data_IF_926249016356
#
_entry.id   IF_926249016356
#
_cell.length_a   1.000
_cell.length_b   1.000
_cell.length_c   1.000
_cell.angle_alpha   90.00
_cell.angle_beta   90.00
_cell.angle_gamma   90.00
#
_symmetry.space_group_name_H-M   'P 1'
#
loop_
_entity.id
_entity.type
_entity.pdbx_description
1 polymer ?
#
# COMPACT_ATOMS: atom_id res chain seq x y z
N UNK A 1 -25.44 -15.02 -9.79
CA UNK A 1 -25.06 -14.68 -8.14
C UNK A 1 -25.86 -14.09 -7.75
N UNK A 2 -26.55 -13.35 -6.91
CA UNK A 2 -27.52 -12.41 -6.60
C UNK A 2 -27.18 -11.48 -5.25
N UNK A 3 -27.33 -10.44 -5.79
CA UNK A 3 -27.33 -9.31 -4.47
C UNK A 3 -28.15 -9.83 -3.13
N UNK A 4 -27.86 -10.16 -2.04
CA UNK A 4 -28.87 -10.22 -0.92
C UNK A 4 -28.90 -9.15 -0.59
N UNK A 5 -28.10 -8.18 0.00
CA UNK A 5 -28.42 -6.78 0.90
C UNK A 5 -27.65 -5.95 0.29
N UNK A 6 -28.22 -4.27 0.35
CA UNK A 6 -27.69 -3.30 -0.02
C UNK A 6 -28.06 -2.00 0.66
N UNK A 7 -27.23 -1.77 0.82
CA UNK A 7 -27.40 0.17 1.74
C UNK A 7 -26.52 1.00 1.44
N UNK A 8 -27.04 1.97 0.99
CA UNK A 8 -26.91 3.31 0.33
C UNK A 8 -27.44 3.47 -1.10
N UNK A 9 -26.68 3.92 -2.00
CA UNK A 9 -27.48 4.92 -3.32
C UNK A 9 -27.68 4.04 -4.28
N UNK A 10 -28.78 2.95 -4.03
CA UNK A 10 -28.93 2.16 -4.87
C UNK A 10 -29.18 2.22 -6.54
N UNK A 11 -29.42 3.89 -7.14
CA UNK A 11 -29.15 4.28 -8.53
C UNK A 11 -27.85 4.05 -8.61
N UNK A 12 -26.52 3.44 -8.40
CA UNK A 12 -25.39 3.53 -8.91
C UNK A 12 -25.26 2.11 -9.53
N UNK A 13 -26.36 1.46 -9.43
CA UNK A 13 -26.69 -0.29 -10.02
C UNK A 13 -27.08 0.54 -11.20
N UNK A 14 -27.02 1.38 -11.93
CA UNK A 14 -27.74 1.81 -12.99
C UNK A 14 -26.80 2.29 -13.87
N UNK A 15 -25.85 2.76 -13.53
CA UNK A 15 -24.54 3.52 -14.14
C UNK A 15 -24.16 2.34 -14.95
N UNK A 16 -23.30 3.00 -15.65
CA UNK A 16 -22.06 2.05 -16.05
C UNK A 16 -20.72 1.90 -14.92
N UNK A 17 -20.41 0.91 -14.72
CA UNK A 17 -19.57 0.60 -14.09
C UNK A 17 -18.09 -0.53 -14.20
N UNK A 18 -17.21 0.41 -13.62
CA UNK A 18 -15.95 -0.17 -13.73
C UNK A 18 -15.35 -1.07 -12.47
N UNK A 19 -15.16 -2.50 -12.87
CA UNK A 19 -15.18 -2.99 -11.60
C UNK A 19 -13.49 -2.60 -11.25
N UNK A 20 -12.58 -2.37 -10.06
CA UNK A 20 -11.23 -2.86 -10.09
C UNK A 20 -10.87 -3.56 -9.07
N UNK A 21 -10.00 -4.91 -9.35
CA UNK A 21 -9.65 -5.92 -8.72
C UNK A 21 -8.06 -6.10 -9.01
N UNK A 22 -7.75 -6.64 -7.60
CA UNK A 22 -6.04 -6.56 -7.66
C UNK A 22 -5.42 -7.52 -6.36
N UNK A 23 -4.51 -8.74 -6.91
CA UNK A 23 -3.84 -9.12 -5.99
C UNK A 23 -3.24 -8.82 -5.02
N UNK A 24 -2.94 -9.73 -3.86
CA UNK A 24 -2.91 -9.21 -2.52
C UNK A 24 -1.46 -9.17 -2.69
N UNK A 25 0.06 -9.69 -3.80
CA UNK A 25 0.95 -9.30 -3.53
C UNK A 25 1.07 -8.80 -4.82
N UNK A 26 1.21 -7.66 -4.94
CA UNK A 26 1.63 -6.80 -5.68
C UNK A 26 2.84 -6.27 -5.85
N UNK A 27 3.36 -6.07 -7.49
CA UNK A 27 4.78 -6.04 -7.96
C UNK A 27 5.58 -4.25 -7.47
N UNK A 28 6.33 -3.73 -7.38
CA UNK A 28 7.10 -2.34 -6.81
C UNK A 28 6.59 -1.90 -8.41
N UNK A 29 5.69 -0.47 -8.28
CA UNK A 29 5.69 0.34 -9.21
C UNK A 29 4.36 0.14 -10.03
N UNK A 30 3.73 -0.28 -9.34
CA UNK A 30 2.19 -0.73 -9.55
C UNK A 30 1.35 0.67 -9.01
N UNK A 31 1.49 1.07 -7.63
CA UNK A 31 1.19 1.87 -7.19
C UNK A 31 0.98 2.98 -8.11
N UNK A 32 1.74 3.75 -9.01
CA UNK A 32 2.08 4.68 -10.03
C UNK A 32 0.87 3.96 -10.90
N UNK A 33 1.07 3.18 -11.72
CA UNK A 33 -0.07 2.97 -12.55
C UNK A 33 -1.26 2.94 -12.11
N UNK A 34 -1.83 2.39 -10.95
CA UNK A 34 -3.10 2.36 -10.18
C UNK A 34 -3.83 4.14 -10.06
N UNK A 35 -2.64 4.68 -9.86
CA UNK A 35 -2.46 6.29 -9.25
C UNK A 35 -3.03 6.78 -10.62
N UNK A 36 -2.22 6.58 -11.49
CA UNK A 36 -2.22 7.25 -12.82
C UNK A 36 -4.11 7.28 -13.54
N UNK A 37 -4.18 5.61 -13.29
CA UNK A 37 -6.26 5.42 -13.62
C UNK A 37 -6.99 5.90 -12.93
N UNK A 38 -6.63 6.07 -11.21
CA UNK A 38 -7.53 7.22 -10.84
C UNK A 38 -7.60 8.32 -11.10
N UNK A 39 -6.28 8.84 -11.28
CA UNK A 39 -6.34 10.53 -11.52
C UNK A 39 -7.28 10.96 -12.90
N UNK A 40 -7.19 9.81 -13.63
CA UNK A 40 -8.30 9.96 -15.18
C UNK A 40 -9.88 9.52 -14.89
N UNK A 41 -10.30 9.41 -13.82
CA UNK A 41 -11.39 9.63 -13.25
C UNK A 41 -12.44 10.61 -12.71
N UNK A 42 -13.54 11.19 -13.11
CA UNK A 42 -14.35 11.62 -12.73
C UNK A 42 -15.58 11.79 -12.15
N UNK A 43 -16.05 12.59 -10.93
CA UNK A 43 -17.33 11.77 -10.22
C UNK A 43 -18.30 11.92 -10.85
N UNK A 44 -18.51 12.68 -12.27
CA UNK A 44 -19.64 12.65 -13.08
C UNK A 44 -20.00 11.79 -14.18
N UNK A 45 -18.57 11.20 -14.40
CA UNK A 45 -18.67 9.67 -15.63
C UNK A 45 -18.59 8.84 -15.21
N UNK A 46 -17.76 8.77 -13.96
CA UNK A 46 -17.17 7.11 -13.78
C UNK A 46 -17.83 6.45 -12.16
N UNK A 47 -18.29 5.51 -12.29
CA UNK A 47 -18.56 4.50 -10.98
C UNK A 47 -17.62 3.44 -10.97
N UNK A 48 -17.23 3.26 -9.96
CA UNK A 48 -16.07 2.27 -9.44
C UNK A 48 -16.44 1.19 -8.68
N UNK A 49 -16.48 -0.21 -8.76
CA UNK A 49 -17.04 -1.16 -8.16
C UNK A 49 -15.93 -1.76 -7.69
N UNK A 50 -15.59 -1.89 -6.45
CA UNK A 50 -14.56 -2.79 -5.36
C UNK A 50 -14.26 -3.87 -4.43
N UNK A 51 -13.47 -4.10 -3.85
CA UNK A 51 -13.93 -5.46 -2.67
C UNK A 51 -13.05 -4.68 -1.74
N UNK A 52 -12.40 -4.33 -1.48
CA UNK A 52 -11.85 -3.14 -0.17
C UNK A 52 -10.99 -4.52 0.53
N UNK A 53 -10.33 -5.58 -0.03
CA UNK A 53 -9.72 -6.39 0.56
C UNK A 53 -8.25 -6.62 0.40
N UNK A 54 -7.74 -6.25 -0.35
CA UNK A 54 -6.30 -6.66 -0.61
C UNK A 54 -5.96 -5.31 -0.41
N UNK A 55 -4.46 -4.88 -0.35
CA UNK A 55 -3.64 -3.34 0.29
C UNK A 55 -4.23 -2.26 -0.91
N UNK A 56 -4.07 -2.89 -2.14
CA UNK A 56 -3.87 -1.93 -3.16
C UNK A 56 -5.98 -1.70 -3.07
N UNK A 57 -6.55 -2.61 -3.38
CA UNK A 57 -7.97 -2.24 -2.73
C UNK A 57 -8.25 -1.52 -1.84
N UNK A 58 -8.35 -1.32 -0.69
CA UNK A 58 -8.13 -0.68 0.20
C UNK A 58 -7.75 0.54 -0.12
N UNK A 59 -6.13 1.43 -0.89
CA UNK A 59 -5.67 2.51 -1.39
C UNK A 59 -6.58 3.13 -2.33
N UNK A 60 -7.20 1.99 -3.09
CA UNK A 60 -8.24 2.42 -4.49
C UNK A 60 -9.36 3.25 -3.95
N UNK A 61 -9.97 2.48 -2.43
CA UNK A 61 -10.93 2.64 -2.34
C UNK A 61 -11.14 3.70 -1.47
N UNK A 62 -10.15 3.77 -0.52
CA UNK A 62 -10.38 5.40 0.13
C UNK A 62 -9.28 6.69 -0.74
N UNK A 63 -9.07 6.34 -1.75
CA UNK A 63 -8.91 7.41 -2.90
C UNK A 63 -9.96 7.77 -3.58
N UNK A 64 -11.24 6.81 -3.84
CA UNK A 64 -12.39 6.85 -4.13
C UNK A 64 -13.26 7.90 -3.16
N UNK A 65 -13.68 7.73 -2.30
CA UNK A 65 -13.99 7.93 -1.18
C UNK A 65 -13.84 9.49 -1.03
N UNK A 66 -12.42 9.64 -1.08
CA UNK A 66 -11.84 11.29 -0.88
C UNK A 66 -11.78 11.96 -1.86
N UNK A 67 -12.16 11.54 -3.12
CA UNK A 67 -12.51 12.03 -4.62
C UNK A 67 -13.85 12.27 -4.86
N UNK A 68 -14.75 11.46 -4.07
CA UNK A 68 -16.08 11.49 -4.15
C UNK A 68 -16.47 10.44 -5.65
N UNK A 69 -15.71 10.33 -5.94
CA UNK A 69 -16.50 9.38 -6.94
C UNK A 69 -17.18 8.21 -6.90
N UNK A 70 -18.37 8.12 -7.68
CA UNK A 70 -19.47 7.21 -6.99
C UNK A 70 -18.83 5.41 -7.27
N UNK A 71 -19.18 5.01 -5.79
CA UNK A 71 -18.42 3.74 -5.84
C UNK A 71 -19.82 3.08 -5.02
N UNK A 72 -19.16 1.75 -5.63
CA UNK A 72 -20.15 0.38 -5.23
C UNK A 72 -19.09 -0.80 -4.15
N UNK A 73 -18.87 -0.61 -3.03
CA UNK A 73 -18.46 -1.15 -2.34
C UNK A 73 -19.03 -2.96 -2.11
N UNK A 74 -18.14 -4.06 -2.52
CA UNK A 74 -18.90 -5.28 -2.71
C UNK A 74 -18.28 -5.93 -1.70
N UNK A 75 -19.00 -6.54 -0.47
CA UNK A 75 -18.37 -7.33 0.62
C UNK A 75 -18.55 -9.01 0.21
N UNK A 76 -17.78 -9.57 1.51
CA UNK A 76 -18.01 -10.95 0.80
C UNK A 76 -17.79 -11.23 2.39
N UNK A 77 -18.78 -10.99 3.24
CA UNK A 77 -19.40 -11.00 4.45
C UNK A 77 -20.20 -10.55 4.30
N UNK A 78 -20.82 -10.67 5.74
CA UNK A 78 -22.80 -9.75 5.86
C UNK A 78 -22.63 -9.02 5.75
N UNK A 79 -23.72 -7.55 5.86
CA UNK A 79 -23.42 -6.30 6.33
C UNK A 79 -23.40 -6.13 6.94
N UNK A 80 -22.13 -5.25 7.22
CA UNK A 80 -22.02 -4.80 8.79
C UNK A 80 -22.84 -4.11 9.51
N UNK A 81 -23.20 -3.84 10.46
CA UNK A 81 -24.27 -3.19 11.13
C UNK A 81 -23.41 -1.68 11.92
N UNK A 82 -22.35 -1.71 11.50
CA UNK A 82 -21.51 -0.16 11.74
C UNK A 82 -20.36 0.19 11.13
N UNK A 83 -20.61 1.07 10.73
CA UNK A 83 -19.18 1.67 9.73
C UNK A 83 -18.44 2.87 9.88
N UNK A 84 -17.47 3.03 9.95
CA UNK A 84 -16.91 4.33 9.70
C UNK A 84 -17.14 5.34 9.62
N UNK A 85 -16.49 6.39 9.77
CA UNK A 85 -16.96 8.08 9.58
C UNK A 85 -16.77 8.07 8.27
N UNK A 86 -15.59 7.72 7.40
CA UNK A 86 -16.22 8.09 6.08
C UNK A 86 -17.06 7.49 4.98
N UNK A 87 -17.22 6.35 5.73
CA UNK A 87 -18.46 5.35 5.01
C UNK A 87 -19.67 6.28 5.14
N UNK A 88 -19.89 6.65 6.00
CA UNK A 88 -20.97 7.08 6.83
C UNK A 88 -21.61 8.82 6.10
N UNK A 89 -19.81 9.23 5.90
CA UNK A 89 -20.46 10.42 4.82
C UNK A 89 -20.77 10.05 3.88
N UNK A 90 -20.30 9.09 3.00
CA UNK A 90 -20.34 8.82 1.70
C UNK A 90 -21.76 8.48 1.44
N UNK A 91 -21.88 7.74 2.24
CA UNK A 91 -23.41 7.03 2.19
C UNK A 91 -24.57 7.94 2.33
N UNK A 92 -24.31 8.95 3.27
CA UNK A 92 -25.38 10.13 3.26
C UNK A 92 -25.03 11.27 2.04
N UNK A 93 -23.60 11.50 1.60
CA UNK A 93 -23.81 11.82 0.17
C UNK A 93 -24.36 11.82 -0.64
N UNK A 94 -24.75 10.44 -0.46
CA UNK A 94 -25.08 9.23 -1.94
C UNK A 94 -23.90 9.30 -3.13
N UNK A 95 -22.68 8.78 -2.57
CA UNK A 95 -21.72 8.58 -3.75
C UNK A 95 -20.99 7.39 -2.93
N UNK A 96 -21.55 6.37 -2.08
CA UNK A 96 -21.56 4.90 -2.12
C UNK A 96 -22.76 4.21 -1.95
N UNK A 97 -22.71 2.79 -3.01
CA UNK A 97 -23.40 1.92 -2.36
C UNK A 97 -22.54 0.69 -1.75
N UNK A 98 -22.85 0.14 -0.53
CA UNK A 98 -22.35 -1.34 0.16
C UNK A 98 -23.57 -2.04 -0.30
N UNK A 99 -22.97 -3.56 -0.86
CA UNK A 99 -23.42 -4.63 -1.84
C UNK A 99 -22.87 -5.65 -0.98
N UNK A 100 -23.55 -6.97 -0.37
CA UNK A 100 -22.85 -8.43 -0.91
C UNK A 100 -23.80 -9.48 -1.47
N UNK A 101 -23.39 -10.64 -1.09
CA UNK A 101 -23.79 -11.28 -2.14
C UNK A 101 -23.98 -12.41 -0.87
N UNK A 102 -23.53 -12.09 0.60
CA UNK A 102 -23.77 -13.75 1.41
C UNK A 102 -24.83 -13.18 2.10
N UNK A 103 -25.00 -14.24 3.13
CA UNK A 103 -26.31 -14.81 4.07
C UNK A 103 -25.65 -13.95 5.07
N UNK A 104 -26.69 -13.39 6.34
CA UNK A 104 -26.28 -12.67 7.32
C UNK A 104 -25.58 -13.40 8.24
N UNK A 105 -25.53 -14.62 8.16
CA UNK A 105 -24.92 -15.71 8.97
C UNK A 105 -23.34 -15.77 8.69
N UNK A 106 -23.11 -15.25 7.43
CA UNK A 106 -21.58 -14.93 6.72
C UNK A 106 -20.64 -14.22 8.01
N UNK A 107 -20.24 -14.27 8.89
CA UNK A 107 -19.55 -13.14 9.74
C UNK A 107 -18.14 -12.84 9.56
N UNK A 108 -17.18 -13.89 8.62
CA UNK A 108 -16.58 -13.83 8.54
C UNK A 108 -15.80 -14.07 6.61
N UNK A 109 -14.51 -13.36 6.72
CA UNK A 109 -14.52 -13.52 4.74
C UNK A 109 -13.30 -14.89 5.02
N UNK A 110 -13.96 -15.71 3.69
CA UNK A 110 -13.04 -16.64 3.54
C UNK A 110 -13.05 -16.77 2.18
N UNK A 111 -11.99 -17.73 1.81
CA UNK A 111 -11.43 -18.03 0.27
C UNK A 111 -12.63 -17.95 -1.45
N UNK A 112 -13.61 -18.73 -0.15
CA UNK A 112 -14.58 -18.75 -1.13
C UNK A 112 -15.76 -17.67 -1.49
N UNK A 113 -15.74 -16.96 -0.47
CA UNK A 113 -16.91 -15.66 -0.55
C UNK A 113 -16.01 -14.67 -0.90
N UNK A 114 -14.79 -14.47 -0.95
CA UNK A 114 -13.78 -13.31 -1.85
C UNK A 114 -14.06 -13.72 -3.08
N UNK A 115 -14.30 -14.70 -3.40
CA UNK A 115 -14.29 -15.58 -4.95
C UNK A 115 -15.19 -15.09 -5.69
N UNK A 116 -16.35 -15.47 -4.57
CA UNK A 116 -17.67 -15.46 -5.23
C UNK A 116 -18.37 -14.10 -5.36
N UNK A 117 -17.75 -13.18 -4.42
CA UNK A 117 -17.64 -11.51 -4.23
C UNK A 117 -16.91 -10.92 -5.98
N UNK A 118 -15.35 -11.65 -5.97
CA UNK A 118 -15.01 -10.92 -7.42
C UNK A 118 -15.76 -11.50 -8.96
N UNK A 119 -16.38 -13.03 -9.03
CA UNK A 119 -17.20 -13.06 -9.88
C UNK A 119 -18.65 -12.27 -10.09
N UNK A 120 -19.47 -12.27 -8.76
CA UNK A 120 -20.47 -10.76 -8.51
C UNK A 120 -20.01 -9.71 -8.74
N UNK A 121 -18.67 -8.98 -8.87
CA UNK A 121 -18.21 -7.74 -9.01
C UNK A 121 -18.25 -7.73 -10.42
N UNK A 122 -17.49 -8.61 -11.08
CA UNK A 122 -17.19 -9.22 -12.56
C UNK A 122 -18.49 -9.20 -13.68
N UNK A 123 -19.44 -9.83 -13.15
CA UNK A 123 -20.66 -10.14 -13.93
C UNK A 123 -21.76 -8.41 -13.65
N UNK A 124 -21.01 -7.78 -12.79
CA UNK A 124 -22.09 -6.63 -12.87
C UNK A 124 -21.63 -5.61 -13.98
N UNK A 125 -20.11 -5.35 -13.92
CA UNK A 125 -19.23 -4.43 -14.34
C UNK A 125 -19.47 -4.43 -15.75
N UNK A 126 -19.46 -3.47 -16.69
CA UNK A 126 -19.38 -3.44 -18.07
C UNK A 126 -17.55 -3.03 -18.31
N UNK A 127 -16.89 -2.86 -17.65
CA UNK A 127 -15.49 -2.73 -17.69
C UNK A 127 -14.72 -3.09 -16.64
N UNK A 128 -14.02 -4.48 -16.64
CA UNK A 128 -13.17 -4.65 -15.45
C UNK A 128 -11.34 -3.80 -15.59
N UNK A 129 -11.21 -3.42 -14.50
CA UNK A 129 -9.61 -2.88 -14.82
C UNK A 129 -8.71 -3.59 -13.59
N UNK A 130 -7.82 -4.35 -14.13
CA UNK A 130 -6.83 -5.18 -12.89
C UNK A 130 -5.66 -4.61 -12.99
N UNK A 131 -5.23 -4.22 -11.58
CA UNK A 131 -4.05 -3.62 -11.11
C UNK A 131 -2.97 -4.97 -11.26
N UNK A 132 -3.32 -6.26 -10.62
CA UNK A 132 -2.16 -6.81 -11.34
C UNK A 132 -2.95 -8.24 -10.96
N UNK A 133 -3.20 -9.66 -11.40
CA UNK A 133 -2.83 -10.29 -11.32
C UNK A 133 -1.73 -12.03 -11.21
N UNK A 134 -2.16 -12.83 -10.01
CA UNK A 134 -0.81 -13.51 -9.75
C UNK A 134 -1.15 -14.98 -10.57
N UNK A 135 -0.24 -15.34 -11.64
CA UNK A 135 -0.24 -16.58 -12.54
C UNK A 135 -0.77 -17.62 -11.23
N UNK A 136 -2.06 -18.75 -11.70
CA UNK A 136 -2.38 -19.64 -11.76
C UNK A 136 -3.44 -19.59 -10.03
N UNK A 137 -3.37 -18.07 -9.89
CA UNK A 137 -4.30 -17.60 -8.47
C UNK A 137 -5.89 -17.25 -8.76
N UNK A 138 -6.25 -17.21 -7.60
CA UNK A 138 -8.02 -17.28 -7.66
C UNK A 138 -8.66 -16.22 -8.58
N UNK A 139 -8.24 -15.06 -8.24
CA UNK A 139 -8.35 -13.96 -9.20
C UNK A 139 -8.08 -14.05 -10.43
N UNK A 140 -6.95 -14.95 -11.20
CA UNK A 140 -7.05 -15.05 -12.60
C UNK A 140 -8.12 -15.92 -13.16
N UNK A 141 -8.70 -17.13 -12.28
CA UNK A 141 -9.76 -18.26 -12.42
C UNK A 141 -10.74 -17.21 -12.96
N UNK A 142 -10.90 -16.05 -12.12
CA UNK A 142 -12.13 -15.55 -11.39
C UNK A 142 -12.31 -14.58 -12.82
N UNK A 143 -11.29 -14.16 -13.55
CA UNK A 143 -11.18 -13.55 -14.69
C UNK A 143 -11.32 -14.24 -15.98
N UNK A 144 -11.26 -15.61 -15.92
CA UNK A 144 -11.01 -16.46 -17.13
C UNK A 144 -12.47 -16.59 -18.14
N UNK A 145 -13.54 -15.81 -17.76
CA UNK A 145 -14.85 -15.63 -18.19
C UNK A 145 -14.90 -14.44 -18.55
N UNK A 146 -14.55 -13.64 -18.51
CA UNK A 146 -14.82 -11.80 -18.86
C UNK A 146 -13.73 -11.62 -20.48
N UNK A 147 -14.15 -10.90 -20.87
CA UNK A 147 -13.44 -10.34 -21.90
C UNK A 147 -13.27 -9.18 -21.93
N UNK A 148 -14.00 -7.71 -20.86
CA UNK A 148 -14.07 -6.87 -21.01
C UNK A 148 -12.87 -6.18 -19.48
N UNK A 149 -11.37 -7.30 -19.92
CA UNK A 149 -10.65 -7.27 -18.44
C UNK A 149 -9.41 -6.31 -19.30
N UNK A 150 -9.39 -5.19 -18.65
CA UNK A 150 -7.88 -4.22 -18.91
C UNK A 150 -6.85 -4.52 -17.72
N UNK A 151 -5.98 -4.83 -18.35
CA UNK A 151 -4.27 -4.85 -17.07
C UNK A 151 -3.99 -3.42 -17.18
N UNK A 152 -3.72 -3.05 -16.21
CA UNK A 152 -3.09 -1.78 -15.69
C UNK A 152 -1.22 -1.97 -16.70
N UNK A 153 -0.84 -2.96 -16.39
CA UNK A 153 0.80 -3.51 -16.11
C UNK A 153 0.93 -3.93 -17.70
N UNK A 154 -0.27 -3.90 -18.46
CA UNK A 154 -0.47 -4.08 -19.92
C UNK A 154 0.17 -5.96 -19.78
N UNK A 155 -0.08 -6.30 -19.33
CA UNK A 155 0.21 -8.16 -19.17
C UNK A 155 1.36 -8.35 -19.30
N UNK A 156 2.64 -7.06 -18.53
CA UNK A 156 3.86 -7.71 -18.88
C UNK A 156 4.61 -8.66 -17.85
N UNK A 157 5.61 -8.88 -17.78
CA UNK A 157 6.15 -10.13 -17.09
C UNK A 157 6.71 -9.85 -15.50
N UNK A 158 5.88 -8.91 -15.00
CA UNK A 158 5.82 -9.29 -13.40
C UNK A 158 5.46 -10.77 -12.21
N UNK A 159 5.26 -11.41 -13.48
CA UNK A 159 4.62 -12.56 -12.96
C UNK A 159 5.62 -14.06 -13.60
N UNK A 160 6.38 -13.77 -14.42
CA UNK A 160 7.80 -14.47 -14.60
C UNK A 160 8.83 -14.20 -13.40
N UNK A 161 8.69 -13.25 -12.45
CA UNK A 161 9.83 -13.21 -11.29
C UNK A 161 9.34 -13.63 -9.99
N UNK A 162 8.51 -14.92 -9.85
CA UNK A 162 8.08 -15.16 -8.99
C UNK A 162 7.79 -17.05 -8.69
N UNK A 163 8.11 -17.33 -9.73
CA UNK A 163 8.68 -19.09 -9.93
C UNK A 163 9.18 -19.32 -9.33
N UNK A 164 10.30 -18.77 -8.00
CA UNK A 164 11.62 -19.21 -7.30
C UNK A 164 11.21 -19.28 -6.16
N UNK A 165 10.93 -20.43 -5.20
CA UNK A 165 10.67 -20.60 -3.99
C UNK A 165 9.45 -20.29 -3.25
N UNK A 166 8.50 -20.99 -2.65
CA UNK A 166 8.07 -21.37 -1.68
C UNK A 166 8.72 -22.81 -1.29
N UNK A 167 9.86 -23.29 -0.47
CA UNK A 167 9.84 -24.31 0.70
C UNK A 167 11.34 -24.08 0.70
N UNK A 168 11.79 -23.58 2.58
CA UNK A 168 12.87 -24.28 2.65
C UNK A 168 13.34 -23.42 4.07
N UNK A 169 13.99 -23.37 4.92
CA UNK A 169 14.43 -22.93 6.15
C UNK A 169 15.41 -21.58 5.71
N UNK A 170 15.45 -20.98 6.48
CA UNK A 170 15.96 -19.60 6.01
C UNK A 170 17.98 -20.12 6.32
N UNK A 171 18.35 -19.88 5.32
CA UNK A 171 19.74 -19.76 5.18
C UNK A 171 20.25 -18.47 5.31
N UNK A 172 20.60 -17.93 6.32
CA UNK A 172 21.39 -16.18 6.81
C UNK A 172 22.57 -16.14 5.31
N UNK A 173 22.50 -15.76 4.33
CA UNK A 173 23.59 -15.16 3.87
C UNK A 173 22.46 -13.79 3.48
N UNK A 174 23.66 -12.88 2.50
CA UNK A 174 23.18 -11.48 2.34
C UNK A 174 22.77 -11.45 0.98
N UNK A 175 21.30 -11.71 0.58
CA UNK A 175 20.92 -11.75 -0.98
C UNK A 175 21.42 -10.58 -1.85
N UNK A 176 22.45 -10.47 -2.92
CA UNK A 176 22.71 -9.73 -3.72
C UNK A 176 21.35 -9.34 -4.51
N UNK A 177 20.94 -7.94 -4.42
CA UNK A 177 19.52 -7.25 -4.93
C UNK A 177 20.17 -7.64 -6.77
N UNK A 178 18.89 -7.90 -7.43
CA UNK A 178 19.23 -8.30 -8.56
C UNK A 178 19.46 -7.34 -9.42
N UNK A 179 19.96 -6.10 -9.14
CA UNK A 179 21.03 -5.25 -9.85
C UNK A 179 21.93 -4.75 -10.19
N UNK A 180 22.54 -6.30 -9.32
CA UNK A 180 24.14 -6.08 -8.75
C UNK A 180 24.86 -4.52 -8.26
N UNK A 181 23.84 -3.63 -7.86
CA UNK A 181 24.07 -3.11 -6.63
C UNK A 181 24.16 -2.87 -5.64
N UNK A 182 24.66 -2.45 -4.36
CA UNK A 182 24.90 -2.33 -3.24
C UNK A 182 23.36 -2.95 -1.89
N UNK A 183 23.30 -3.83 -1.47
CA UNK A 183 21.92 -3.75 -0.63
C UNK A 183 22.47 -4.03 0.68
N UNK A 184 21.40 -3.82 1.81
CA UNK A 184 22.09 -4.01 3.19
C UNK A 184 20.83 -4.23 3.87
N UNK A 185 20.98 -4.97 4.97
CA UNK A 185 19.89 -5.38 5.63
C UNK A 185 20.42 -5.00 7.87
N UNK A 186 19.39 -4.70 7.74
CA UNK A 186 19.43 -3.89 9.71
C UNK A 186 18.63 -5.21 10.14
N UNK A 187 18.97 -5.49 10.97
CA UNK A 187 18.02 -6.60 11.93
C UNK A 187 17.80 -5.73 13.47
N UNK A 188 16.21 -5.18 13.43
CA UNK A 188 16.25 -4.39 14.43
C UNK A 188 15.10 -5.84 15.62
N UNK A 189 14.96 -4.69 16.46
CA UNK A 189 14.04 -5.55 18.00
C UNK A 189 12.38 -5.41 17.38
N UNK A 190 12.10 -4.57 16.30
CA UNK A 190 10.89 -4.41 15.78
C UNK A 190 10.71 -4.73 14.66
N UNK A 191 12.06 -5.93 14.08
CA UNK A 191 11.29 -6.09 12.06
C UNK A 191 12.48 -6.37 11.61
N UNK A 192 13.15 -5.79 10.35
CA UNK A 192 14.13 -5.67 9.53
C UNK A 192 13.82 -4.27 8.46
N UNK A 193 15.28 -3.46 8.56
CA UNK A 193 15.40 -2.28 7.58
C UNK A 193 16.04 -3.26 6.37
N UNK A 194 15.51 -3.23 5.23
CA UNK A 194 15.87 -3.36 3.96
C UNK A 194 16.49 -2.08 3.03
N UNK A 195 17.37 -2.05 2.85
CA UNK A 195 18.22 -1.09 2.15
C UNK A 195 18.62 -1.50 0.69
N UNK A 196 17.89 -0.49 -0.52
CA UNK A 196 18.48 -1.28 -1.65
C UNK A 196 18.41 0.16 -2.79
N UNK A 197 19.47 0.05 -3.48
CA UNK A 197 19.17 1.43 -4.84
C UNK A 197 18.18 0.23 -5.93
N UNK A 198 17.34 1.47 -6.01
CA UNK A 198 16.63 1.07 -7.24
C UNK A 198 16.73 2.05 -8.34
N UNK A 199 16.64 2.21 -9.81
CA UNK A 199 16.53 2.62 -10.62
C UNK A 199 15.54 3.05 -11.34
N UNK A 200 15.02 3.96 -11.59
CA UNK A 200 13.60 4.69 -12.09
C UNK A 200 14.09 4.93 -13.45
N UNK A 201 14.59 4.55 -14.10
CA UNK A 201 14.94 4.93 -15.65
C UNK A 201 15.84 6.37 -15.15
N UNK A 202 15.27 7.53 -15.17
CA UNK A 202 15.76 9.10 -14.90
C UNK A 202 16.44 9.14 -13.58
N UNK A 203 16.45 8.36 -12.57
CA UNK A 203 17.06 8.89 -11.50
C UNK A 203 17.43 7.48 -10.02
N UNK A 204 18.44 7.41 -9.91
CA UNK A 204 18.49 6.37 -8.80
C UNK A 204 17.79 6.90 -7.53
N UNK A 205 17.42 6.05 -6.62
CA UNK A 205 16.81 6.28 -4.88
C UNK A 205 16.86 4.67 -4.26
N UNK A 206 17.60 5.34 -3.09
CA UNK A 206 17.63 4.23 -2.02
C UNK A 206 16.15 4.36 -1.35
N UNK A 207 15.53 2.83 -1.39
CA UNK A 207 14.50 2.62 -0.98
C UNK A 207 14.75 1.61 0.55
N UNK A 208 14.32 2.37 1.39
CA UNK A 208 14.36 1.61 3.03
C UNK A 208 13.11 0.92 3.00
N UNK A 209 12.86 -0.45 3.55
CA UNK A 209 11.98 -0.88 3.56
C UNK A 209 11.88 -1.62 4.87
N UNK A 210 10.77 -1.07 5.90
CA UNK A 210 10.93 -1.82 7.18
C UNK A 210 10.05 -2.47 7.12
N UNK A 211 9.99 -3.84 7.49
CA UNK A 211 9.67 -5.54 7.55
C UNK A 211 9.30 -4.96 8.91
N UNK A 212 8.04 -5.76 9.54
CA UNK A 212 7.49 -6.19 11.06
C UNK A 212 6.83 -7.24 10.41
N UNK A 213 6.73 -8.44 11.32
CA UNK A 213 6.22 -9.77 11.73
C UNK A 213 4.98 -8.99 11.93
N UNK A 214 3.22 -9.56 11.30
CA UNK A 214 2.37 -9.02 11.89
C UNK A 214 1.55 -10.29 12.15
N UNK A 215 0.78 -9.90 13.52
CA UNK A 215 0.15 -10.71 14.52
C UNK A 215 -0.77 -12.02 14.03
N UNK A 216 -1.07 -11.65 12.65
CA UNK A 216 -1.93 -12.94 12.26
C UNK A 216 -0.84 -13.30 11.12
N UNK A 217 0.57 -14.40 11.04
CA UNK A 217 1.42 -14.36 10.32
C UNK A 217 1.93 -13.68 9.26
N UNK A 218 3.23 -13.32 9.03
CA UNK A 218 3.25 -12.75 7.29
C UNK A 218 4.36 -11.31 8.13
N UNK A 219 4.68 -10.38 7.45
CA UNK A 219 5.16 -9.51 7.55
C UNK A 219 4.21 -7.97 7.08
N UNK A 220 4.31 -6.82 7.58
CA UNK A 220 4.09 -5.72 7.23
C UNK A 220 5.04 -4.95 7.43
N UNK A 221 4.92 -3.95 5.60
CA UNK A 221 6.22 -3.74 5.04
C UNK A 221 5.59 -1.97 4.76
N UNK A 222 6.73 -0.94 5.23
CA UNK A 222 6.55 0.25 5.14
C UNK A 222 7.73 0.45 4.24
N UNK A 223 7.54 1.57 3.31
CA UNK A 223 8.88 2.05 2.41
C UNK A 223 8.90 3.60 2.30
N UNK A 224 10.34 3.90 2.76
CA UNK A 224 10.84 5.34 2.54
C UNK A 224 11.63 5.16 1.18
N UNK A 225 11.28 6.06 0.00
CA UNK A 225 12.49 6.26 -1.27
C UNK A 225 13.02 7.51 -0.57
N UNK A 226 14.66 7.87 -1.15
CA UNK A 226 14.97 8.55 -1.16
C UNK A 226 15.97 8.94 -2.52
N UNK A 227 16.37 10.48 -3.11
CA UNK A 227 17.10 10.59 -3.60
C UNK A 227 18.26 11.32 -3.48
N UNK A 228 19.08 11.12 -3.54
CA UNK A 228 20.77 11.53 -3.29
C UNK A 228 20.75 12.66 -2.24
N UNK A 229 19.98 13.50 -2.72
CA UNK A 229 19.83 15.22 -1.87
C UNK A 229 19.18 14.57 -0.89
N UNK A 230 17.68 14.00 -0.99
CA UNK A 230 17.16 14.06 -0.38
C UNK A 230 17.64 13.00 1.22
N UNK A 231 18.71 12.26 0.97
CA UNK A 231 19.11 10.84 2.26
C UNK A 231 20.40 11.76 2.82
N UNK A 232 21.26 12.69 1.84
CA UNK A 232 21.98 13.54 2.97
C UNK A 232 21.27 14.08 4.26
N UNK A 233 19.61 14.62 3.62
CA UNK A 233 19.10 15.46 4.46
C UNK A 233 18.60 14.82 5.70
N UNK A 234 18.44 13.85 5.76
CA UNK A 234 17.36 12.87 6.46
C UNK A 234 18.93 12.24 7.53
N UNK A 235 20.09 12.29 6.46
CA UNK A 235 21.33 11.56 7.48
C UNK A 235 21.04 12.58 8.19
N UNK A 236 21.50 13.50 8.06
CA UNK A 236 21.63 15.43 8.47
C UNK A 236 20.90 14.96 10.11
N UNK A 237 19.65 14.79 9.89
CA UNK A 237 18.17 15.00 10.97
C UNK A 237 18.50 13.70 11.61
N UNK A 238 18.59 12.34 11.16
CA UNK A 238 18.70 11.05 12.10
C UNK A 238 20.35 11.45 13.20
N UNK A 239 21.30 12.30 12.72
CA UNK A 239 22.13 12.36 13.65
C UNK A 239 21.83 13.46 14.43
N UNK A 240 21.55 14.11 14.18
CA UNK A 240 21.02 15.52 15.22
C UNK A 240 20.02 14.94 16.46
N UNK A 241 19.01 13.62 16.22
CA UNK A 241 18.65 13.32 17.09
C UNK A 241 19.07 12.29 17.66
N UNK A 242 20.00 11.37 17.01
CA UNK A 242 20.55 10.85 17.72
C UNK A 242 21.89 11.61 18.63
N UNK A 243 22.15 12.79 18.30
CA UNK A 243 23.33 13.33 19.44
C UNK A 243 22.41 13.64 20.78
N UNK A 244 21.02 14.92 20.39
CA UNK A 244 20.12 14.63 21.24
C UNK A 244 20.19 13.98 22.10
N UNK A 245 19.58 12.98 21.89
CA UNK A 245 19.38 11.46 22.90
C UNK A 245 21.09 11.07 23.57
N UNK A 246 21.74 10.67 22.99
CA UNK A 246 22.93 10.58 24.08
C UNK A 246 23.19 11.45 24.86
N UNK A 247 23.39 13.08 24.61
CA UNK A 247 23.62 14.23 25.89
C UNK A 247 22.10 14.49 26.51
N UNK A 248 21.43 13.45 26.37
CA UNK A 248 20.11 13.58 27.75
C UNK A 248 19.25 14.71 27.53
N UNK A 249 19.30 15.48 26.22
CA UNK A 249 18.63 17.28 26.12
C UNK A 249 17.03 16.46 25.56
N UNK A 250 16.13 17.29 25.20
CA UNK A 250 15.09 17.43 24.91
C UNK A 250 14.61 16.89 23.49
N UNK A 251 14.41 15.99 22.98
CA UNK A 251 13.87 15.82 21.54
C UNK A 251 12.57 16.20 21.03
N UNK A 252 12.59 17.28 20.08
CA UNK A 252 11.63 18.04 19.50
C UNK A 252 10.95 16.83 19.33
N UNK A 253 9.21 17.38 19.60
CA UNK A 253 8.29 16.03 19.23
C UNK A 253 7.97 15.99 17.79
N UNK A 254 8.75 17.16 17.05
CA UNK A 254 8.23 17.33 15.79
C UNK A 254 9.68 17.89 15.27
N UNK A 255 10.25 16.71 13.93
CA UNK A 255 11.26 17.89 13.29
C UNK A 255 10.72 17.80 11.94
N UNK A 256 11.03 18.85 10.98
CA UNK A 256 10.35 18.19 9.73
C UNK A 256 11.67 18.44 8.94
N UNK A 257 12.22 18.08 7.86
CA UNK A 257 13.15 18.15 6.74
C UNK A 257 12.58 18.08 5.46
N UNK A 258 12.55 19.78 4.95
CA UNK A 258 12.10 20.06 3.69
C UNK A 258 12.94 19.18 3.02
N UNK A 259 12.52 18.81 1.65
CA UNK A 259 13.39 17.82 0.57
C UNK A 259 12.48 18.47 -1.02
N UNK A 260 13.43 18.22 -1.47
CA UNK A 260 12.52 18.75 -2.99
C UNK A 260 11.95 17.75 -3.37
N UNK A 261 11.06 16.67 -3.04
CA UNK A 261 10.29 15.87 -3.50
C UNK A 261 9.16 15.38 -2.47
N UNK A 262 8.79 16.63 -1.52
CA UNK A 262 8.01 15.95 -0.28
C UNK A 262 9.15 16.47 1.05
N UNK A 263 8.23 16.49 1.99
CA UNK A 263 8.50 16.75 3.37
C UNK A 263 9.30 15.27 4.03
N UNK A 264 9.95 15.56 5.06
CA UNK A 264 10.39 14.34 6.19
C UNK A 264 9.98 15.13 7.17
N UNK A 265 8.88 14.08 8.11
CA UNK A 265 8.64 14.26 9.23
C UNK A 265 8.91 13.24 10.20
N UNK A 266 9.87 13.77 11.25
CA UNK A 266 10.21 12.77 12.63
C UNK A 266 9.03 13.15 13.73
N UNK A 267 8.34 11.98 14.01
CA UNK A 267 7.50 12.23 15.63
C UNK A 267 8.12 11.12 16.36
N UNK A 268 8.78 11.89 17.91
CA UNK A 268 9.11 10.60 19.03
C UNK A 268 7.81 11.06 20.26
N UNK A 269 7.62 9.27 20.34
CA UNK A 269 6.69 9.65 21.53
C UNK A 269 7.49 8.26 22.53
N UNK A 270 7.47 8.36 23.90
CA UNK A 270 7.66 7.73 25.07
C UNK A 270 6.80 5.97 24.16
N UNK A 271 7.67 5.08 24.57
CA UNK A 271 7.32 3.47 24.63
C UNK A 271 8.18 2.81 25.60
N UNK A 272 7.82 1.80 25.57
CA UNK A 272 8.40 0.73 26.57
C UNK A 272 9.58 0.42 25.87
N UNK A 273 10.93 0.64 26.72
CA UNK A 273 12.61 0.46 25.52
C UNK A 273 12.81 2.04 25.54
N UNK A 274 12.58 2.98 25.66
CA UNK A 274 12.83 3.99 25.06
C UNK A 274 12.00 5.03 24.14
N UNK A 275 11.97 6.00 23.58
CA UNK A 275 11.42 6.60 22.54
C UNK A 275 11.16 5.76 21.07
N UNK A 276 9.93 5.45 20.60
CA UNK A 276 9.47 5.15 19.28
C UNK A 276 9.36 6.32 18.33
N UNK A 277 10.02 6.67 17.48
CA UNK A 277 10.65 7.51 16.73
C UNK A 277 10.00 6.92 15.38
N UNK A 278 8.54 8.14 14.89
CA UNK A 278 7.94 7.59 13.56
C UNK A 278 8.49 8.54 12.12
N UNK A 279 9.24 8.07 11.28
CA UNK A 279 9.77 8.92 10.42
C UNK A 279 8.88 8.75 9.14
N UNK A 280 7.84 10.06 8.88
CA UNK A 280 6.55 9.71 7.91
C UNK A 280 7.67 10.66 6.64
N UNK A 281 7.37 10.22 5.11
CA UNK A 281 7.73 10.85 4.29
C UNK A 281 6.51 11.24 3.28
N UNK A 282 6.00 12.79 3.21
CA UNK A 282 4.69 13.21 2.43
C UNK A 282 5.71 13.33 1.30
N UNK A 283 4.90 12.98 -0.08
CA UNK A 283 5.45 13.20 -1.72
C UNK A 283 4.25 13.43 -2.01
N UNK A 284 4.31 14.32 -2.99
CA UNK A 284 3.20 14.75 -3.76
C UNK A 284 3.45 14.24 -5.04
N UNK A 285 2.18 13.74 -5.30
CA UNK A 285 2.34 13.20 -6.74
C UNK A 285 1.22 13.80 -7.57
N UNK A 286 1.53 13.95 -8.88
CA UNK A 286 0.82 14.96 -9.62
C UNK A 286 0.13 15.93 -8.86
N UNK A 287 -1.28 15.97 -9.41
CA UNK A 287 -1.81 17.55 -9.33
C UNK A 287 -2.13 17.49 -7.98
N UNK A 288 -1.84 17.94 -6.66
CA UNK A 288 -1.88 17.96 -5.24
C UNK A 288 -2.04 16.43 -4.88
N UNK A 289 -1.89 15.30 -5.13
CA UNK A 289 -2.01 14.23 -4.48
C UNK A 289 -0.76 13.69 -3.15
N UNK A 290 -0.76 13.77 -2.52
CA UNK A 290 0.08 13.27 -1.06
C UNK A 290 0.13 12.02 -0.77
N UNK A 291 0.96 11.35 -0.79
CA UNK A 291 1.19 10.25 -0.22
C UNK A 291 2.12 10.12 0.82
N UNK A 292 1.42 9.49 2.05
CA UNK A 292 1.95 9.63 3.32
C UNK A 292 2.78 7.96 3.75
N UNK A 293 4.02 8.11 3.62
CA UNK A 293 4.63 6.83 4.30
C UNK A 293 5.47 7.02 5.99
N UNK A 294 5.17 5.83 6.51
CA UNK A 294 5.78 6.26 7.95
C UNK A 294 6.46 4.91 8.27
N UNK A 295 7.56 4.87 8.58
CA UNK A 295 8.60 3.90 9.25
C UNK A 295 8.74 4.51 10.70
N UNK A 296 8.40 3.46 11.65
CA UNK A 296 8.70 3.32 12.87
C UNK A 296 10.47 2.44 13.72
N UNK A 297 10.65 3.22 14.15
CA UNK A 297 11.94 2.71 14.97
C UNK A 297 11.85 2.99 16.28
N UNK A 298 12.96 2.12 17.33
CA UNK A 298 13.17 2.42 18.17
C UNK A 298 14.44 3.43 18.40
N UNK A 299 14.95 4.75 18.99
CA UNK A 299 15.82 5.31 19.51
C UNK A 299 16.83 5.04 19.70
N UNK A 300 16.80 3.61 19.97
CA UNK A 300 18.77 2.52 20.57
C UNK A 300 18.50 2.17 18.96
N UNK A 301 18.15 2.17 17.53
CA UNK A 301 18.16 1.36 16.54
C UNK A 301 18.76 2.87 15.53
N UNK A 302 18.71 4.24 16.08
CA UNK A 302 19.33 5.09 15.61
C UNK A 302 21.09 4.92 14.66
N UNK A 303 21.73 4.33 15.56
CA UNK A 303 22.83 4.25 15.57
C UNK A 303 22.94 3.39 13.93
N UNK A 304 22.59 2.18 14.43
CA UNK A 304 22.52 1.35 13.19
C UNK A 304 22.00 1.95 11.71
N UNK A 305 21.04 2.62 12.11
CA UNK A 305 20.28 3.26 10.92
C UNK A 305 21.28 4.35 10.24
N UNK A 306 21.63 4.98 10.94
CA UNK A 306 23.02 6.14 10.63
C UNK A 306 24.10 5.36 9.74
N UNK A 307 24.47 4.47 10.12
CA UNK A 307 25.71 3.57 9.63
C UNK A 307 25.20 2.98 8.65
N UNK A 308 23.89 2.54 8.42
CA UNK A 308 23.58 1.91 6.80
C UNK A 308 23.38 3.20 5.55
N UNK A 309 23.05 4.44 6.57
CA UNK A 309 22.68 5.52 5.37
C UNK A 309 23.53 6.28 4.80
N UNK A 310 24.76 6.09 6.04
CA UNK A 310 26.59 6.75 5.58
C UNK A 310 26.95 5.99 4.20
N UNK A 311 26.86 4.30 4.70
CA UNK A 311 27.42 3.31 3.70
C UNK A 311 26.52 3.51 2.26
N UNK A 312 25.26 3.30 2.29
CA UNK A 312 24.76 3.96 0.99
C UNK A 312 24.99 5.05 0.16
N UNK A 313 25.54 6.57 0.84
CA UNK A 313 25.56 7.24 0.56
C UNK A 313 27.48 7.53 0.19
N UNK A 314 28.31 6.38 0.29
CA UNK A 314 29.55 6.01 -0.39
C UNK A 314 29.35 5.40 -1.33
N UNK A 315 28.01 4.63 -1.41
CA UNK A 315 28.09 3.71 -2.60
C UNK A 315 27.35 4.23 -3.77
N UNK A 316 27.02 5.50 -3.68
CA UNK A 316 26.15 5.97 -4.75
C UNK A 316 26.83 6.67 -5.32
#
# INVERSE_FOLDING_TARGET
MKIQSKLGNEALLQREKTAFVCSRKTPDGLEYLVGKWLLGLSPERDCVMCGNQSPMERAVFTTLLQRKIPTILCLAEAMPTLFGDDLRTALSEGSLLVITHCDASVHNVTARSAFDRNVLMLSLAQKTVVGCCTKGGKLERALAGFDNVEYLDNGQPWLKAQEGNATGPVKTEPERGKSGRWSRALRLKRGTIYMDFIDSGAETYLKITHSVQAAGGGYDREKLFFSRKELAGFLSAIRFLDGKLRSEEPVPQELTVASLSGDITFDASPCDGGLLLAVTQTKEYGAGQLRVQTVRLLSAELPQLIEGVEEALKMW
#
